data_IF_425896152299
#
_entry.id   IF_425896152299
#
_cell.length_a   1.000
_cell.length_b   1.000
_cell.length_c   1.000
_cell.angle_alpha   90.00
_cell.angle_beta   90.00
_cell.angle_gamma   90.00
#
_symmetry.space_group_name_H-M   'P 1'
#
loop_
_entity.id
_entity.type
_entity.pdbx_description
1 polymer ?
#
# COMPACT_ATOMS: atom_id res chain seq x y z
N UNK A 1 -2.96 -11.23 -2.83
CA UNK A 1 -0.77 -11.31 -2.68
C UNK A 1 -0.80 -9.31 -2.62
N UNK A 2 -1.50 -8.19 -3.30
CA UNK A 2 -1.66 -6.94 -3.15
C UNK A 2 -1.98 -6.84 -2.12
N UNK A 3 -2.87 -7.12 -1.19
CA UNK A 3 -3.54 -6.27 -0.01
C UNK A 3 -2.48 -6.84 1.34
N UNK A 4 -1.99 -7.73 1.22
CA UNK A 4 -0.70 -8.35 1.63
C UNK A 4 0.41 -7.02 1.95
N UNK A 5 1.09 -6.95 0.47
CA UNK A 5 1.93 -6.10 0.47
C UNK A 5 1.32 -4.32 1.00
N UNK A 6 0.47 -4.65 0.80
CA UNK A 6 -0.47 -2.72 1.52
C UNK A 6 0.25 -2.95 2.77
N UNK A 7 -0.64 -3.89 3.50
CA UNK A 7 -0.93 -4.24 5.30
C UNK A 7 1.08 -3.99 5.57
N UNK A 8 1.53 -4.89 5.01
CA UNK A 8 3.08 -4.78 5.57
C UNK A 8 3.97 -3.55 5.06
N UNK A 9 3.47 -2.77 4.36
CA UNK A 9 4.05 -1.44 3.84
C UNK A 9 3.50 -0.36 4.97
N UNK A 10 2.36 -0.19 5.24
CA UNK A 10 1.26 0.66 5.95
C UNK A 10 2.10 0.41 7.31
N UNK A 11 2.35 -0.92 7.93
CA UNK A 11 2.21 -1.27 9.43
C UNK A 11 4.12 -1.17 9.82
N UNK A 12 5.08 -1.31 8.52
CA UNK A 12 6.39 -1.18 8.69
C UNK A 12 6.45 0.35 8.50
N UNK A 13 5.79 1.30 7.18
CA UNK A 13 6.34 2.94 7.84
C UNK A 13 5.71 3.12 8.78
N UNK A 14 4.15 3.06 9.46
CA UNK A 14 3.75 3.68 10.15
C UNK A 14 4.78 3.65 11.64
N UNK A 15 5.09 2.50 11.86
CA UNK A 15 5.82 1.83 13.32
C UNK A 15 7.40 2.36 13.33
N UNK A 16 7.85 2.50 12.03
CA UNK A 16 9.44 2.26 11.79
C UNK A 16 10.29 3.65 11.43
N UNK A 17 9.24 4.34 10.61
CA UNK A 17 9.78 5.37 9.87
C UNK A 17 9.87 6.15 10.68
N UNK A 18 9.58 6.67 12.25
CA UNK A 18 10.15 7.95 12.72
C UNK A 18 11.39 7.52 13.76
N UNK A 19 11.33 6.17 14.03
CA UNK A 19 12.50 5.66 14.01
C UNK A 19 14.13 5.45 13.27
N UNK A 20 14.28 5.61 12.55
CA UNK A 20 14.26 5.40 10.97
C UNK A 20 15.56 6.96 11.08
N UNK A 21 13.92 7.70 11.26
CA UNK A 21 14.53 9.52 10.63
C UNK A 21 15.19 9.64 12.07
N UNK A 22 14.89 9.90 13.55
CA UNK A 22 15.37 10.07 14.20
C UNK A 22 16.99 9.26 14.32
N UNK A 23 17.30 7.70 14.54
CA UNK A 23 18.43 7.37 13.85
C UNK A 23 19.62 7.88 13.09
N UNK A 24 19.30 8.84 12.17
CA UNK A 24 19.74 9.34 10.66
C UNK A 24 19.99 10.65 11.24
N UNK A 25 19.72 11.29 12.52
CA UNK A 25 19.87 12.27 12.75
C UNK A 25 18.69 13.37 12.73
N UNK A 26 17.53 12.91 11.79
CA UNK A 26 16.59 13.83 11.88
C UNK A 26 15.65 13.94 13.17
N UNK A 27 15.17 14.86 13.83
CA UNK A 27 14.62 15.69 15.04
C UNK A 27 12.71 14.64 15.02
N UNK A 28 12.45 14.22 16.19
CA UNK A 28 11.54 13.80 16.52
C UNK A 28 10.21 14.97 15.94
N UNK A 29 10.28 16.05 16.20
CA UNK A 29 9.00 16.69 15.26
C UNK A 29 9.12 16.70 13.77
N UNK A 30 10.48 16.77 13.39
CA UNK A 30 10.13 16.39 11.91
C UNK A 30 9.62 15.40 11.38
N UNK A 31 9.84 13.76 12.29
CA UNK A 31 9.51 12.73 12.26
C UNK A 31 7.68 12.54 12.29
N UNK A 32 7.52 13.21 13.40
CA UNK A 32 5.75 13.41 13.86
C UNK A 32 4.92 13.94 12.92
N UNK A 33 5.69 15.19 12.10
CA UNK A 33 5.18 15.54 11.15
C UNK A 33 5.28 15.03 9.55
N UNK A 34 6.04 14.13 9.35
CA UNK A 34 5.79 13.74 8.37
C UNK A 34 4.82 11.73 8.29
N UNK A 35 4.59 11.74 9.66
CA UNK A 35 3.27 10.67 9.71
C UNK A 35 2.09 11.69 9.64
N UNK A 36 1.94 12.62 10.22
CA UNK A 36 0.75 13.85 10.12
C UNK A 36 0.24 14.11 8.67
N UNK A 37 1.52 14.51 7.92
CA UNK A 37 1.37 14.61 6.52
C UNK A 37 0.55 12.97 5.80
N UNK A 38 1.27 11.91 5.89
CA UNK A 38 0.76 10.90 5.68
C UNK A 38 -0.58 11.10 5.85
N UNK A 39 -1.11 11.21 6.91
CA UNK A 39 -3.02 10.89 7.47
C UNK A 39 -3.44 12.03 6.46
N UNK A 40 -3.02 13.16 6.27
CA UNK A 40 -3.68 13.89 5.53
C UNK A 40 -3.71 14.05 3.75
N UNK A 41 -2.77 13.58 3.63
CA UNK A 41 -3.02 13.05 2.16
C UNK A 41 -3.26 11.61 2.01
N UNK A 42 -3.67 11.25 2.92
CA UNK A 42 -3.94 9.93 2.33
C UNK A 42 -5.63 9.90 2.17
N UNK A 43 -6.00 11.14 2.73
CA UNK A 43 -7.49 11.45 2.30
C UNK A 43 -7.52 11.85 0.66
N UNK A 44 -6.82 13.11 0.63
CA UNK A 44 -6.79 13.02 -1.05
C UNK A 44 -6.53 12.09 -2.04
N UNK A 45 -5.79 11.17 -0.95
CA UNK A 45 -4.82 9.99 -2.41
C UNK A 45 -6.34 9.00 -2.36
N UNK A 46 -7.17 8.73 -1.15
CA UNK A 46 -8.45 7.86 -0.85
C UNK A 46 -9.19 8.03 -2.47
N UNK A 47 -9.76 9.67 -2.29
CA UNK A 47 -10.87 10.00 -3.22
C UNK A 47 -10.24 10.16 -4.41
N UNK A 48 -9.27 10.61 -4.51
CA UNK A 48 -8.55 10.65 -6.13
C UNK A 48 -8.73 9.19 -6.84
N UNK A 49 -8.21 7.93 -6.34
CA UNK A 49 -7.95 6.59 -6.53
C UNK A 49 -9.20 5.83 -6.69
N UNK A 50 -10.27 6.50 -5.75
CA UNK A 50 -11.64 5.82 -5.45
C UNK A 50 -12.24 6.69 -6.82
N UNK A 51 -12.05 7.86 -7.23
CA UNK A 51 -12.86 8.23 -8.23
C UNK A 51 -11.86 7.60 -9.86
N UNK A 52 -10.82 7.35 -9.61
CA UNK A 52 -9.91 7.22 -11.26
C UNK A 52 -10.60 5.70 -11.47
N UNK A 53 -10.67 4.96 -10.33
CA UNK A 53 -11.19 3.47 -10.48
C UNK A 53 -12.63 3.79 -11.02
N UNK A 54 -13.62 4.72 -11.38
CA UNK A 54 -14.96 5.08 -12.06
C UNK A 54 -14.52 4.93 -13.59
N UNK A 55 -13.40 5.65 -13.98
CA UNK A 55 -12.98 5.92 -15.16
C UNK A 55 -12.15 4.86 -15.76
N UNK A 56 -11.46 3.97 -14.99
CA UNK A 56 -10.56 3.42 -16.21
C UNK A 56 -10.64 2.20 -15.74
N UNK A 57 -9.95 0.77 -15.99
CA UNK A 57 -9.75 -0.74 -15.93
C UNK A 57 -9.21 -0.52 -14.79
N UNK A 58 -9.76 -1.27 -13.52
CA UNK A 58 -9.80 -0.99 -11.94
C UNK A 58 -7.92 -1.52 -11.50
N UNK A 59 -7.51 -2.69 -12.21
CA UNK A 59 -6.21 -3.42 -12.16
C UNK A 59 -5.01 -2.56 -12.68
N UNK A 60 -5.15 -1.54 -13.62
CA UNK A 60 -3.98 -1.34 -14.00
C UNK A 60 -3.93 0.61 -12.70
N UNK A 61 -4.61 1.21 -12.08
CA UNK A 61 -4.65 2.35 -10.96
C UNK A 61 -3.99 1.46 -9.90
N UNK A 62 -4.55 0.24 -9.47
CA UNK A 62 -3.89 -0.89 -8.28
C UNK A 62 -2.54 -1.16 -8.54
N UNK A 63 -1.84 -1.58 -9.73
CA UNK A 63 -0.58 -1.97 -9.98
C UNK A 63 0.09 -0.91 -9.95
N UNK A 64 -0.61 0.72 -10.61
CA UNK A 64 0.45 1.95 -10.69
C UNK A 64 0.36 2.36 -9.06
N UNK A 65 -0.28 2.09 -8.24
CA UNK A 65 0.13 2.17 -6.88
C UNK A 65 1.30 1.77 -6.18
N UNK A 66 1.10 0.13 -6.60
CA UNK A 66 2.16 -0.65 -5.71
C UNK A 66 3.68 0.04 -6.66
N UNK A 67 3.72 0.22 -7.69
CA UNK A 67 4.99 0.63 -8.99
C UNK A 67 5.41 1.81 -8.07
N UNK A 68 4.36 3.09 -7.91
CA UNK A 68 4.56 4.50 -7.44
C UNK A 68 5.21 3.97 -5.64
N UNK A 69 4.75 3.36 -5.04
CA UNK A 69 5.40 2.82 -4.14
C UNK A 69 7.03 2.54 -3.76
N UNK A 70 6.97 1.35 -4.52
CA UNK A 70 8.32 0.93 -4.88
C UNK A 70 9.40 1.88 -5.39
N UNK A 71 8.92 2.95 -6.45
CA UNK A 71 9.69 4.07 -6.66
C UNK A 71 10.01 5.69 -5.68
N UNK A 72 8.65 5.67 -4.82
CA UNK A 72 8.97 5.96 -3.59
C UNK A 72 9.97 5.92 -2.66
N UNK A 73 9.85 4.51 -2.12
CA UNK A 73 10.72 3.92 -1.06
C UNK A 73 11.97 4.51 -1.84
N UNK A 74 11.87 3.78 -3.07
CA UNK A 74 13.90 3.36 -3.37
C UNK A 74 14.24 5.40 -3.49
N UNK A 75 13.34 6.41 -4.07
CA UNK A 75 13.92 7.60 -4.00
C UNK A 75 14.42 8.13 -2.62
N UNK A 76 13.87 7.70 -1.63
CA UNK A 76 13.79 7.68 0.36
C UNK A 76 15.09 7.32 0.32
N UNK A 77 15.17 6.30 -0.04
CA UNK A 77 16.41 5.17 0.41
C UNK A 77 17.18 6.03 0.21
N UNK A 78 17.86 6.40 -1.28
CA UNK A 78 18.83 7.06 -2.25
C UNK A 78 18.85 8.05 -1.34
N UNK A 79 18.26 8.89 -0.84
CA UNK A 79 18.11 10.26 -0.74
C UNK A 79 19.23 10.61 0.20
N UNK A 80 20.17 11.86 0.08
CA UNK A 80 20.77 11.91 2.34
C UNK A 80 19.14 12.35 3.04
N UNK A 81 19.30 11.73 4.03
CA UNK A 81 18.81 12.21 5.10
C UNK A 81 18.52 13.77 5.39
N UNK A 82 17.07 14.05 4.92
CA UNK A 82 16.94 15.50 5.50
C UNK A 82 15.45 15.72 5.54
N UNK A 83 15.20 17.06 6.37
CA UNK A 83 13.50 17.32 6.80
C UNK A 83 12.99 17.49 5.99
N UNK A 84 13.53 18.03 4.39
CA UNK A 84 12.39 17.75 3.00
C UNK A 84 12.17 16.94 2.48
N UNK A 85 13.21 15.58 2.78
CA UNK A 85 13.00 14.20 1.72
C UNK A 85 11.69 13.79 3.38
N UNK A 86 12.15 13.55 4.17
CA UNK A 86 10.87 13.12 5.63
C UNK A 86 9.87 13.62 4.65
N UNK A 87 9.50 14.92 4.52
CA UNK A 87 8.12 15.30 4.45
C UNK A 87 7.24 15.21 3.03
N UNK A 88 8.42 15.54 2.19
CA UNK A 88 8.60 14.53 0.69
C UNK A 88 7.87 13.37 0.66
N UNK A 89 8.65 12.46 1.31
CA UNK A 89 8.00 11.22 1.49
C UNK A 89 6.57 10.98 1.83
N UNK A 90 6.55 11.65 3.28
CA UNK A 90 5.31 11.25 3.82
C UNK A 90 4.33 11.80 3.00
N UNK A 91 4.33 13.28 1.94
CA UNK A 91 3.36 13.65 1.27
C UNK A 91 3.05 12.25 0.44
N UNK A 92 4.15 12.16 -0.83
CA UNK A 92 3.92 11.00 -1.98
C UNK A 92 3.36 9.57 -0.91
N UNK A 93 4.08 8.87 -0.05
CA UNK A 93 3.63 7.73 0.34
C UNK A 93 2.39 7.99 0.87
N UNK A 94 1.62 9.43 1.62
CA UNK A 94 0.71 9.23 1.67
C UNK A 94 -0.95 9.06 1.00
N UNK A 95 -0.53 9.69 -0.07
CA UNK A 95 -1.31 9.69 -1.15
C UNK A 95 -1.52 8.33 -1.84
N UNK A 96 -0.73 7.51 -1.83
CA UNK A 96 -0.98 5.73 -1.79
C UNK A 96 -0.99 5.07 -0.65
N UNK A 97 -1.08 5.48 0.32
CA UNK A 97 -1.30 4.85 1.54
C UNK A 97 -2.72 3.95 1.62
N UNK A 98 -3.97 4.35 1.79
CA UNK A 98 -5.04 3.53 1.34
C UNK A 98 -5.48 3.50 0.35
N UNK A 99 -5.60 3.85 -0.76
CA UNK A 99 -5.66 4.18 -2.01
C UNK A 99 -5.83 2.74 -2.71
N UNK A 100 -5.11 1.67 -2.22
CA UNK A 100 -5.47 0.27 -2.52
C UNK A 100 -6.87 -0.20 -1.87
N UNK A 101 -7.37 0.23 -1.05
CA UNK A 101 -8.32 -0.23 -0.76
C UNK A 101 -9.67 -0.27 -1.38
N UNK A 102 -10.31 1.16 -1.81
CA UNK A 102 -10.82 1.08 -2.69
C UNK A 102 -10.85 0.61 -4.23
N UNK A 103 -10.21 0.32 -4.54
CA UNK A 103 -9.18 -0.12 -5.90
C UNK A 103 -9.74 -1.95 -5.63
N UNK A 104 -9.15 -2.10 -4.43
CA UNK A 104 -9.36 -3.53 -4.56
C UNK A 104 -10.84 -4.13 -3.93
N UNK A 105 -11.59 -3.57 -3.44
CA UNK A 105 -13.32 -3.62 -3.09
C UNK A 105 -13.56 -3.50 -4.87
N UNK A 106 -13.27 -2.79 -5.52
CA UNK A 106 -13.85 -2.22 -7.04
C UNK A 106 -13.36 -3.36 -7.68
N UNK A 107 -12.50 -4.25 -7.71
CA UNK A 107 -12.06 -5.24 -8.73
C UNK A 107 -12.94 -6.25 -7.90
N UNK A 108 -13.08 -6.88 -7.08
CA UNK A 108 -13.89 -7.91 -6.35
C UNK A 108 -15.46 -7.66 -6.47
N UNK A 109 -16.15 -6.30 -6.71
CA UNK A 109 -17.37 -5.81 -7.31
C UNK A 109 -17.57 -6.18 -8.31
N UNK A 110 -16.60 -5.85 -9.73
CA UNK A 110 -16.01 -6.17 -10.98
C UNK A 110 -16.54 -7.73 -11.45
N UNK A 111 -15.77 -8.37 -10.79
CA UNK A 111 -15.27 -9.93 -10.90
C UNK A 111 -16.69 -10.76 -10.30
N UNK A 112 -17.28 -10.60 -9.04
CA UNK A 112 -17.61 -11.67 -8.32
C UNK A 112 -19.34 -10.75 -8.28
N UNK A 113 -19.60 -9.70 -8.68
CA UNK A 113 -20.90 -9.08 -7.98
C UNK A 113 -20.95 -8.71 -6.63
N UNK A 114 -22.08 -8.10 -6.14
CA UNK A 114 -22.21 -7.47 -4.39
C UNK A 114 -22.52 -8.70 -3.98
N UNK A 115 -22.93 -10.07 -3.74
CA UNK A 115 -23.42 -10.85 -3.11
C UNK A 115 -22.22 -11.48 -2.47
N UNK A 116 -20.68 -11.65 -2.41
CA UNK A 116 -19.76 -12.09 -1.86
C UNK A 116 -18.76 -10.66 -1.56
N UNK A 117 -19.78 -9.70 -1.73
CA UNK A 117 -18.29 -8.57 -1.41
C UNK A 117 -18.09 -7.63 -0.71
N UNK A 118 -18.91 -8.13 0.83
CA UNK A 118 -18.41 -8.17 2.21
C UNK A 118 -17.23 -9.66 2.56
N UNK A 119 -17.75 -10.96 2.39
CA UNK A 119 -16.86 -11.96 2.71
C UNK A 119 -15.38 -11.53 2.10
N UNK A 120 -15.69 -11.20 0.77
CA UNK A 120 -13.76 -11.51 -0.07
C UNK A 120 -13.28 -10.33 0.35
N UNK A 121 -14.18 -8.54 0.84
CA UNK A 121 -13.36 -8.01 1.64
C UNK A 121 -12.57 -8.35 2.72
N UNK A 122 -13.41 -9.26 3.80
CA UNK A 122 -12.96 -9.13 4.84
C UNK A 122 -11.71 -10.19 4.67
N UNK A 123 -11.54 -11.66 3.96
CA UNK A 123 -10.67 -12.09 3.62
C UNK A 123 -9.49 -11.06 3.04
N UNK A 124 -9.18 -10.51 1.99
CA UNK A 124 -8.42 -9.85 2.07
C UNK A 124 -8.24 -8.81 2.82
N UNK A 125 -9.15 -8.73 3.69
CA UNK A 125 -8.12 -8.10 5.21
C UNK A 125 -7.37 -8.76 6.35
N UNK A 126 -7.84 -9.86 6.41
CA UNK A 126 -6.87 -11.07 6.75
C UNK A 126 -5.74 -11.60 6.28
N UNK A 127 -5.72 -11.10 5.01
CA UNK A 127 -4.34 -11.07 4.63
C UNK A 127 -3.78 -9.82 4.43
N UNK A 128 -4.23 -8.71 4.26
CA UNK A 128 -3.46 -7.15 4.80
C UNK A 128 -2.73 -7.32 6.05
N UNK A 129 -3.70 -8.08 7.76
CA UNK A 129 -3.07 -7.97 8.84
C UNK A 129 -2.11 -9.26 8.83
N UNK A 130 -2.28 -9.75 8.21
CA UNK A 130 -0.97 -11.31 8.18
C UNK A 130 0.21 -10.02 7.44
N UNK A 131 -0.10 -8.92 6.15
CA UNK A 131 1.13 -8.52 6.08
C UNK A 131 1.36 -7.22 7.20
N UNK A 132 0.34 -6.95 7.75
CA UNK A 132 0.80 -5.66 8.72
C UNK A 132 1.81 -6.71 10.01
N UNK A 133 1.25 -7.41 10.73
CA UNK A 133 1.92 -8.45 11.34
C UNK A 133 3.62 -8.51 10.94
N UNK A 134 3.63 -9.03 10.13
CA UNK A 134 5.10 -9.52 9.44
C UNK A 134 5.75 -7.98 9.26
N UNK A 135 5.54 -6.96 8.94
CA UNK A 135 5.76 -5.85 8.73
C UNK A 135 6.45 -4.98 9.85
N UNK A 136 5.35 -4.85 10.57
CA UNK A 136 5.43 -4.81 12.80
C UNK A 136 6.57 -5.36 12.89
N UNK A 137 6.87 -6.85 12.76
CA UNK A 137 7.83 -7.49 13.73
C UNK A 137 9.36 -7.87 12.70
N UNK A 138 9.06 -8.02 12.05
CA UNK A 138 10.59 -7.93 10.55
C UNK A 138 11.09 -6.62 11.03
N UNK A 139 10.37 -5.43 10.53
CA UNK A 139 11.51 -4.02 11.25
C UNK A 139 12.07 -4.00 12.19
N UNK A 140 11.62 -4.43 13.77
CA UNK A 140 12.35 -4.91 14.86
C UNK A 140 13.19 -5.90 14.86
N UNK A 141 12.37 -6.81 13.96
CA UNK A 141 14.06 -8.03 14.15
C UNK A 141 15.10 -7.18 12.82
N UNK A 142 14.32 -7.15 11.91
CA UNK A 142 16.03 -6.39 11.13
C UNK A 142 16.84 -5.80 11.49
N UNK A 143 16.35 -4.42 12.77
CA UNK A 143 17.12 -3.53 13.27
C UNK A 143 18.33 -4.03 14.77
N UNK A 144 17.21 -5.10 15.02
CA UNK A 144 17.99 -5.73 16.28
C UNK A 144 19.33 -6.10 15.74
N UNK A 145 19.33 -7.08 13.84
CA UNK A 145 20.43 -7.64 13.55
C UNK A 145 21.16 -7.27 13.12
N UNK A 146 20.85 -6.14 11.98
CA UNK A 146 21.57 -5.47 11.16
C UNK A 146 22.00 -4.07 11.70
N UNK A 147 21.65 -3.43 12.94
CA UNK A 147 21.79 -1.87 13.48
C UNK A 147 20.83 -0.48 12.38
N UNK A 148 20.05 -1.62 11.37
CA UNK A 148 19.55 -0.04 10.62
C UNK A 148 18.09 -0.79 9.74
N UNK A 149 17.34 0.25 9.08
CA UNK A 149 16.24 -0.20 8.65
C UNK A 149 16.11 -0.32 7.08
N UNK A 150 17.68 -0.14 6.69
CA UNK A 150 18.18 -0.44 5.26
C UNK A 150 17.48 -1.32 4.32
N UNK A 151 17.85 -2.56 5.12
CA UNK A 151 17.59 -4.03 4.57
C UNK A 151 15.52 -4.19 4.52
N UNK A 152 15.26 -3.58 5.01
CA UNK A 152 13.53 -3.40 5.44
C UNK A 152 12.99 -2.55 4.51
N UNK A 153 13.44 -1.52 4.13
CA UNK A 153 12.70 -0.58 3.24
C UNK A 153 13.35 -1.18 1.64
N UNK A 154 14.12 -2.14 1.70
CA UNK A 154 14.70 -2.76 0.02
C UNK A 154 13.69 -3.96 0.36
N UNK A 155 13.68 -4.38 0.91
CA UNK A 155 12.50 -5.49 0.95
C UNK A 155 11.24 -5.09 0.94
N UNK A 156 10.91 -4.01 1.37
CA UNK A 156 9.59 -3.29 1.13
C UNK A 156 9.32 -3.00 -0.53
N UNK A 157 10.53 -2.24 -1.57
CA UNK A 157 10.46 -2.01 -2.87
C UNK A 157 10.54 -3.44 -3.34
N UNK A 158 11.08 -4.48 -2.55
CA UNK A 158 11.03 -5.68 -3.77
C UNK A 158 9.73 -6.27 -3.59
N UNK A 159 8.72 -6.04 -2.18
CA UNK A 159 7.42 -6.80 -2.49
C UNK A 159 6.45 -5.63 -2.86
N UNK A 160 6.43 -4.19 -3.16
CA UNK A 160 6.12 -4.12 -4.23
C UNK A 160 6.15 -3.83 -5.52
N UNK A 161 7.23 -4.38 -5.86
CA UNK A 161 7.71 -4.65 -7.34
C UNK A 161 6.95 -5.84 -7.55
N UNK A 162 7.31 -6.56 -6.95
CA UNK A 162 6.25 -8.27 -6.71
C UNK A 162 4.57 -7.94 -7.29
N UNK A 163 3.97 -7.12 -6.08
CA UNK A 163 2.70 -6.24 -6.11
C UNK A 163 2.05 -6.19 -7.18
N UNK A 164 3.26 -5.28 -7.79
CA UNK A 164 2.79 -4.58 -9.05
C UNK A 164 3.05 -6.14 -10.44
N UNK A 165 3.58 -6.46 -10.30
CA UNK A 165 3.73 -7.22 -11.66
C UNK A 165 2.33 -8.32 -11.32
N UNK A 166 2.33 -9.27 -10.14
CA UNK A 166 1.14 -9.84 -10.12
C UNK A 166 -0.28 -8.97 -10.31
N UNK A 167 0.05 -7.72 -10.24
CA UNK A 167 -1.84 -6.94 -10.13
C UNK A 167 -1.58 -6.75 -12.11
N UNK A 168 -0.77 -6.40 -12.19
CA UNK A 168 -1.17 -5.87 -14.21
C UNK A 168 -1.17 -6.87 -14.63
N UNK A 169 -1.28 -8.17 -14.42
CA UNK A 169 -1.18 -9.39 -15.37
C UNK A 169 -3.02 -10.09 -15.18
N UNK A 170 -3.66 -8.87 -14.01
CA UNK A 170 -4.79 -9.48 -13.65
C UNK A 170 -6.05 -8.40 -15.10
N UNK A 171 -6.45 -9.63 -15.76
CA UNK A 171 -7.64 -9.39 -16.74
C UNK A 171 -8.54 -8.71 -16.25
N UNK A 172 -9.33 -7.17 -16.11
CA UNK A 172 -10.40 -7.21 -15.82
C UNK A 172 -11.62 -7.87 -16.92
N UNK A 173 -12.10 -8.87 -16.39
CA UNK A 173 -13.29 -9.59 -17.01
C UNK A 173 -15.04 -8.63 -16.36
N UNK A 174 -16.02 -8.36 -16.76
CA UNK A 174 -17.19 -7.54 -16.59
C UNK A 174 -17.73 -8.48 -15.83
N UNK A 175 -18.26 -8.48 -15.01
CA UNK A 175 -19.28 -8.94 -14.13
C UNK A 175 -20.76 -9.23 -14.98
N UNK A 176 -21.03 -10.43 -15.86
CA UNK A 176 -22.29 -10.14 -16.68
C UNK A 176 -23.52 -10.53 -15.74
N UNK A 177 -24.51 -9.86 -15.62
CA UNK A 177 -25.83 -10.21 -14.81
C UNK A 177 -26.71 -11.42 -15.92
N UNK A 178 -26.45 -11.36 -16.99
CA UNK A 178 -26.62 -12.76 -17.48
C UNK A 178 -26.25 -14.34 -17.03
N UNK A 179 -25.09 -14.34 -16.33
CA UNK A 179 -24.40 -15.48 -16.02
C UNK A 179 -25.29 -16.11 -14.78
N UNK A 180 -25.89 -15.16 -13.86
CA UNK A 180 -26.58 -15.91 -12.88
C UNK A 180 -28.16 -16.41 -13.09
N UNK A 181 -28.76 -16.22 -14.44
CA UNK A 181 -30.02 -16.26 -14.63
C UNK A 181 -29.88 -18.01 -15.48
N UNK A 182 -28.86 -18.30 -15.71
CA UNK A 182 -28.56 -19.91 -16.27
C UNK A 182 -28.13 -20.57 -15.22
N UNK A 183 -27.68 -20.46 -14.26
CA UNK A 183 -27.38 -20.79 -13.03
C UNK A 183 -28.43 -21.49 -11.98
N UNK A 184 -29.51 -21.09 -12.18
CA UNK A 184 -31.43 -21.20 -11.61
C UNK A 184 -32.11 -21.66 -12.23
N UNK A 185 -31.66 -22.20 -13.85
CA UNK A 185 -32.34 -22.81 -14.75
C UNK A 185 -31.89 -24.44 -14.92
#
# INVERSE_FOLDING_TARGET
MGFFVCGFHVTFIALHLPADLMFKGITAEVAGWSLAIIGVTNIIGTLCFGWLGTKVKKPIPLASIYLMRSLTITIFVLSPPSATVAILFGAVIGILWLATVPMTNAIILAFIGPKYLATLSGICFICHQLGAVLGAWLGGKFFDIYGSYENMWWLSVALGIVAFLLTITVKEEPFSVNSELKQTT
#
